data_IF_231887747139
#
_entry.id   IF_231887747139
#
_cell.length_a   1.000
_cell.length_b   1.000
_cell.length_c   1.000
_cell.angle_alpha   90.00
_cell.angle_beta   90.00
_cell.angle_gamma   90.00
#
_symmetry.space_group_name_H-M   'P 1'
#
loop_
_entity.id
_entity.type
_entity.pdbx_description
1 polymer ?
#
# COMPACT_ATOMS: atom_id res chain seq x y z
N UNK A 1 10.57 -3.53 2.87
CA UNK A 1 9.52 -2.75 1.86
C UNK A 1 9.54 -3.57 0.89
N UNK A 2 8.15 -4.28 0.21
CA UNK A 2 8.36 -5.37 -1.09
C UNK A 2 8.10 -3.82 -2.05
N UNK A 3 9.32 -4.85 -2.58
CA UNK A 3 8.37 -4.27 -4.33
C UNK A 3 7.73 -5.29 -4.98
N UNK A 4 6.37 -5.02 -5.47
CA UNK A 4 5.50 -6.59 -5.53
C UNK A 4 5.16 -5.96 -6.86
N UNK A 5 5.15 -6.87 -7.34
CA UNK A 5 4.67 -7.54 -9.11
C UNK A 5 3.51 -8.26 -9.23
N UNK A 6 2.97 -8.61 -10.34
CA UNK A 6 2.07 -8.88 -10.70
C UNK A 6 2.43 -10.93 -10.26
N UNK A 7 4.02 -10.91 -11.12
CA UNK A 7 4.29 -12.53 -10.41
C UNK A 7 4.15 -12.76 -9.18
N UNK A 8 4.76 -11.73 -7.76
CA UNK A 8 4.83 -11.94 -6.59
C UNK A 8 3.68 -11.76 -6.11
N UNK A 9 2.46 -11.29 -6.73
CA UNK A 9 1.53 -10.34 -5.71
C UNK A 9 0.85 -11.69 -4.84
N UNK A 10 0.16 -12.87 -5.79
CA UNK A 10 -0.30 -14.25 -4.63
C UNK A 10 0.27 -14.28 -3.22
N UNK A 11 1.66 -14.95 -4.12
CA UNK A 11 2.27 -15.08 -2.46
C UNK A 11 2.89 -13.93 -1.60
N UNK A 12 3.77 -13.10 -1.88
CA UNK A 12 3.85 -11.91 -1.02
C UNK A 12 2.45 -11.10 -0.04
N UNK A 13 1.68 -10.86 -0.97
CA UNK A 13 0.00 -10.11 -0.64
C UNK A 13 -0.47 -11.12 -0.20
N UNK A 14 -1.72 -11.88 -0.53
CA UNK A 14 -2.38 -12.66 -0.60
C UNK A 14 -2.13 -13.57 0.24
N UNK A 15 -1.31 -14.33 0.56
CA UNK A 15 -1.02 -15.29 1.38
C UNK A 15 0.12 -15.12 2.11
N UNK A 16 0.13 -13.81 2.62
CA UNK A 16 0.90 -12.90 3.60
C UNK A 16 0.20 -13.28 5.10
N UNK A 17 1.01 -13.90 6.45
CA UNK A 17 0.42 -13.95 7.84
C UNK A 17 0.46 -12.58 8.47
N UNK A 18 1.16 -11.53 7.93
CA UNK A 18 0.59 -10.16 8.64
C UNK A 18 -0.42 -9.35 7.40
N UNK A 19 -0.98 -8.36 8.13
CA UNK A 19 -2.05 -7.29 7.25
C UNK A 19 -0.39 -6.77 6.30
N UNK A 20 -0.98 -6.25 4.90
CA UNK A 20 -0.16 -5.67 4.31
C UNK A 20 -0.74 -4.71 3.40
N UNK A 21 0.35 -3.07 3.29
CA UNK A 21 -0.30 -2.14 3.15
C UNK A 21 0.55 -1.80 2.09
N UNK A 22 -0.18 -1.49 0.83
CA UNK A 22 0.55 -1.54 -0.26
C UNK A 22 0.37 -0.24 -0.67
N UNK A 23 1.21 0.61 -1.51
CA UNK A 23 1.25 1.88 -2.02
C UNK A 23 1.35 1.63 -3.31
N UNK A 24 0.07 2.15 -4.23
CA UNK A 24 0.11 2.08 -5.46
C UNK A 24 0.66 3.70 -6.13
N UNK A 25 1.83 3.71 -6.97
CA UNK A 25 2.39 5.21 -7.05
C UNK A 25 2.83 4.84 -8.28
N UNK A 26 3.62 6.03 -8.71
CA UNK A 26 4.21 5.94 -10.08
C UNK A 26 5.50 7.43 -10.23
N UNK A 27 6.42 7.13 -10.73
CA UNK A 27 7.67 7.88 -10.43
C UNK A 27 7.22 9.55 -10.85
N UNK A 28 6.42 9.63 -12.03
CA UNK A 28 6.03 11.02 -12.88
C UNK A 28 5.15 11.53 -11.41
N UNK A 29 4.91 10.76 -10.15
CA UNK A 29 3.73 11.56 -9.64
C UNK A 29 4.33 12.66 -8.54
N UNK A 30 4.20 13.90 -8.31
CA UNK A 30 4.54 14.50 -7.61
C UNK A 30 4.39 14.06 -6.34
N UNK A 31 3.25 13.94 -6.43
CA UNK A 31 2.31 13.76 -4.93
C UNK A 31 2.84 12.74 -3.94
N UNK A 32 3.22 11.25 -4.75
CA UNK A 32 3.75 10.25 -4.09
C UNK A 32 5.26 10.32 -4.02
N UNK A 33 5.89 11.11 -4.44
CA UNK A 33 7.35 10.97 -4.22
C UNK A 33 7.22 12.52 -2.85
N UNK A 34 5.89 12.84 -2.47
CA UNK A 34 6.07 13.63 -1.19
C UNK A 34 5.82 12.87 -0.51
N UNK A 35 5.07 11.85 -0.38
CA UNK A 35 4.68 11.23 0.92
C UNK A 35 5.14 9.94 0.98
N UNK A 36 6.31 9.64 -0.14
CA UNK A 36 7.17 8.72 0.67
C UNK A 36 7.89 7.81 1.87
N UNK A 37 8.56 9.58 1.90
CA UNK A 37 9.09 9.37 3.47
C UNK A 37 8.67 8.90 4.52
N UNK A 38 6.78 9.62 4.75
CA UNK A 38 5.86 9.11 5.51
C UNK A 38 5.81 7.61 5.48
N UNK A 39 5.94 7.16 4.16
CA UNK A 39 5.62 5.53 4.09
C UNK A 39 5.75 4.88 4.25
N UNK A 40 7.74 5.29 3.76
CA UNK A 40 8.80 4.82 4.22
C UNK A 40 8.86 4.20 6.12
N UNK A 41 8.27 5.82 6.43
CA UNK A 41 8.88 5.23 8.05
C UNK A 41 7.37 4.39 8.91
N UNK A 42 6.54 4.68 8.41
CA UNK A 42 5.51 3.97 8.76
C UNK A 42 5.56 2.72 8.59
N UNK A 43 6.41 2.40 7.40
CA UNK A 43 7.28 0.76 6.67
C UNK A 43 8.03 0.04 8.53
N UNK A 44 8.92 1.56 9.09
CA UNK A 44 9.79 1.13 9.80
C UNK A 44 9.08 0.68 10.96
N UNK A 45 8.50 1.50 11.39
CA UNK A 45 7.73 2.18 12.72
C UNK A 45 6.22 0.39 12.97
N UNK A 46 6.03 -0.16 11.93
CA UNK A 46 4.79 -0.77 12.11
C UNK A 46 5.60 -2.54 11.20
N UNK A 47 6.87 -2.45 11.56
CA UNK A 47 7.56 -3.78 10.81
C UNK A 47 6.93 -5.37 11.75
N UNK A 48 6.77 -5.14 12.79
CA UNK A 48 6.47 -6.38 13.63
C UNK A 48 4.90 -6.73 13.60
N UNK A 49 4.32 -5.60 12.80
CA UNK A 49 2.55 -6.17 13.17
C UNK A 49 1.91 -5.80 11.38
N UNK A 50 2.94 -5.26 10.69
CA UNK A 50 2.23 -5.34 8.88
C UNK A 50 3.54 -4.86 8.39
N UNK A 51 3.33 -5.63 6.96
CA UNK A 51 4.05 -5.76 5.64
C UNK A 51 4.05 -4.46 4.87
N UNK A 52 4.86 -4.01 4.30
CA UNK A 52 4.58 -2.77 3.83
C UNK A 52 5.90 -2.98 2.08
N UNK A 53 4.12 -2.37 1.13
CA UNK A 53 4.92 -2.65 -0.51
C UNK A 53 4.42 -1.53 -1.30
N UNK A 54 4.67 -1.74 -2.35
CA UNK A 54 4.59 -0.58 -3.64
C UNK A 54 4.50 -1.26 -4.68
N UNK A 55 3.36 -0.58 -5.62
CA UNK A 55 3.27 -1.39 -6.93
C UNK A 55 3.38 0.09 -7.64
N UNK A 56 4.24 -0.15 -8.84
CA UNK A 56 4.32 0.74 -9.57
C UNK A 56 3.25 0.77 -10.53
N UNK A 57 2.62 1.98 -11.09
CA UNK A 57 1.15 1.98 -11.70
C UNK A 57 1.58 1.46 -13.23
N UNK A 58 2.67 2.31 -13.47
CA UNK A 58 3.17 2.18 -15.20
C UNK A 58 3.24 0.31 -15.33
N UNK A 59 4.23 0.13 -14.24
CA UNK A 59 4.89 -1.36 -14.90
C UNK A 59 3.75 -2.58 -14.63
N UNK A 60 2.75 -2.19 -13.52
CA UNK A 60 2.05 -3.34 -13.09
C UNK A 60 0.35 -3.08 -13.82
N UNK A 61 0.13 -2.94 -14.84
CA UNK A 61 -1.18 -2.71 -15.42
C UNK A 61 -2.13 -3.57 -15.00
N UNK A 62 -1.85 -5.24 -14.41
CA UNK A 62 -2.56 -5.88 -14.64
C UNK A 62 -3.05 -5.91 -13.34
N UNK A 63 -2.30 -5.84 -12.16
CA UNK A 63 -2.82 -5.06 -10.57
C UNK A 63 -3.54 -3.81 -10.30
N UNK A 64 -3.34 -2.80 -11.35
CA UNK A 64 -4.19 -1.34 -11.69
C UNK A 64 -5.96 -1.73 -11.85
N UNK A 65 -5.97 -2.52 -13.33
CA UNK A 65 -6.80 -2.79 -13.50
C UNK A 65 -7.98 -3.60 -12.74
N UNK A 66 -6.75 -4.55 -12.00
CA UNK A 66 -7.75 -5.85 -10.85
C UNK A 66 -8.45 -4.91 -9.64
N UNK A 67 -7.85 -4.17 -9.41
CA UNK A 67 -8.01 -3.44 -8.39
C UNK A 67 -8.64 -1.92 -8.84
N UNK A 68 -8.99 -1.37 -10.03
CA UNK A 68 -9.58 0.24 -9.88
C UNK A 68 -9.33 0.93 -9.75
N UNK A 69 -7.44 0.65 -9.92
CA UNK A 69 -6.91 2.22 -9.35
C UNK A 69 -7.17 3.29 -10.47
N UNK A 70 -7.54 4.34 -10.53
CA UNK A 70 -7.68 5.87 -11.13
C UNK A 70 -7.02 6.56 -10.71
N UNK A 71 -6.55 7.10 -9.51
CA UNK A 71 -5.76 7.62 -8.67
C UNK A 71 -4.79 7.47 -8.10
N UNK A 72 -3.84 8.16 -8.03
CA UNK A 72 -2.40 7.92 -7.11
C UNK A 72 -2.06 9.20 -6.89
N UNK A 73 -1.13 8.84 -5.37
CA UNK A 73 -1.41 7.65 -4.53
C UNK A 73 -2.36 7.07 -4.37
N UNK A 74 -2.49 5.83 -4.13
CA UNK A 74 -3.56 4.81 -3.60
C UNK A 74 -2.98 3.86 -2.43
N UNK A 75 -3.45 4.02 -1.04
CA UNK A 75 -2.97 2.80 -0.12
C UNK A 75 -3.74 1.84 0.16
N UNK A 76 -3.91 1.08 -0.12
CA UNK A 76 -4.91 -0.29 0.17
C UNK A 76 -4.10 -1.54 1.36
N UNK A 77 -4.78 -1.80 2.14
CA UNK A 77 -4.86 -2.86 3.05
C UNK A 77 -4.99 -3.72 2.94
N UNK A 78 -4.48 -5.09 2.95
CA UNK A 78 -4.75 -6.48 2.83
C UNK A 78 -4.55 -6.79 3.56
N UNK A 79 -5.52 -7.68 4.43
CA UNK A 79 -5.52 -8.72 5.08
C UNK A 79 -6.21 -10.01 4.83
N UNK A 80 -5.41 -11.33 5.33
CA UNK A 80 -5.76 -12.44 5.20
C UNK A 80 -6.64 -12.88 3.36
N UNK A 81 -5.61 -11.86 2.70
CA UNK A 81 -6.06 -12.29 1.12
C UNK A 81 -7.08 -11.66 1.23
N UNK A 82 -7.61 -10.39 1.39
CA UNK A 82 -8.87 -9.69 1.70
C UNK A 82 -8.32 -8.21 1.10
N UNK A 83 -9.10 -7.41 0.65
CA UNK A 83 -8.91 -5.92 0.95
C UNK A 83 -10.06 -5.35 1.52
N UNK A 84 -9.01 -4.66 2.80
CA UNK A 84 -10.04 -4.16 3.75
C UNK A 84 -10.20 -2.78 4.22
N UNK A 85 -9.54 -2.06 3.26
CA UNK A 85 -9.37 -0.61 3.46
C UNK A 85 -8.38 -0.17 2.13
N UNK A 86 -8.80 1.37 1.94
CA UNK A 86 -7.70 1.84 0.75
C UNK A 86 -8.12 3.24 1.43
N UNK A 87 -7.30 4.44 1.12
CA UNK A 87 -7.16 5.82 1.21
C UNK A 87 -6.44 6.74 -0.25
N UNK A 88 -6.90 7.35 -0.44
CA UNK A 88 -6.32 8.10 -1.56
C UNK A 88 -5.59 9.68 -0.72
N UNK A 89 -4.24 9.18 -1.39
CA UNK A 89 -3.22 10.66 -1.44
C UNK A 89 -3.79 11.09 0.27
N UNK A 90 -3.07 10.58 1.03
CA UNK A 90 -3.26 10.45 2.63
C UNK A 90 -2.53 11.59 3.02
N UNK A 91 -2.52 13.20 3.58
CA UNK A 91 -2.22 14.45 3.95
C UNK A 91 -1.07 14.05 4.58
N UNK A 92 -0.55 13.26 5.09
CA UNK A 92 0.84 13.48 6.23
C UNK A 92 1.08 11.69 7.03
N UNK A 93 2.12 11.71 7.15
CA UNK A 93 2.14 10.34 8.33
C UNK A 93 0.91 10.02 9.11
N UNK A 94 0.58 11.14 9.83
CA UNK A 94 -0.73 10.87 10.71
C UNK A 94 -1.59 10.40 10.23
N UNK A 95 -1.82 11.00 9.25
CA UNK A 95 -3.25 10.33 8.56
C UNK A 95 -2.99 9.05 7.84
N UNK A 96 -1.47 7.89 7.61
CA UNK A 96 -1.64 7.18 7.42
C UNK A 96 -1.35 6.02 8.83
N UNK A 97 -1.45 7.04 9.53
CA UNK A 97 -1.47 5.75 11.05
C UNK A 97 -2.87 5.75 11.18
N UNK A 98 -3.30 6.49 11.42
CA UNK A 98 -5.09 6.69 11.50
C UNK A 98 -5.65 5.77 10.97
N UNK A 99 -5.39 6.00 9.18
CA UNK A 99 -6.07 4.66 8.63
C UNK A 99 -5.75 3.31 8.34
N UNK A 100 -4.85 2.97 9.27
CA UNK A 100 -4.24 2.16 9.57
C UNK A 100 -5.02 1.41 10.84
N UNK A 101 -4.66 2.25 11.94
CA UNK A 101 -5.22 1.86 12.93
C UNK A 101 -6.89 1.81 12.84
N UNK A 102 -7.34 3.13 12.37
CA UNK A 102 -9.20 2.49 11.88
C UNK A 102 -9.33 1.34 11.39
N UNK A 103 -8.25 0.71 10.33
CA UNK A 103 -8.97 -0.51 9.26
C UNK A 103 -8.68 -1.44 10.27
N UNK A 104 -7.51 -1.60 10.78
CA UNK A 104 -7.47 -2.98 12.06
C UNK A 104 -8.25 -3.21 12.93
N UNK A 105 -8.75 -2.49 13.07
CA UNK A 105 -9.83 -2.25 14.21
C UNK A 105 -11.20 -2.57 13.70
N UNK A 106 -11.39 -2.64 12.67
CA UNK A 106 -12.74 -3.55 12.18
C UNK A 106 -13.16 -4.63 12.52
#
# INVERSE_FOLDING_TARGET
MLTITTNNFENDVLHADKPVLVDFWAQWCPYCRRIAPAFDKVGEQYADTLITGKINYDEEPQLIERFGIDTIPTLMLFKNGEVIGSIVAPGSKAAIEAFIKETLAQ
#
